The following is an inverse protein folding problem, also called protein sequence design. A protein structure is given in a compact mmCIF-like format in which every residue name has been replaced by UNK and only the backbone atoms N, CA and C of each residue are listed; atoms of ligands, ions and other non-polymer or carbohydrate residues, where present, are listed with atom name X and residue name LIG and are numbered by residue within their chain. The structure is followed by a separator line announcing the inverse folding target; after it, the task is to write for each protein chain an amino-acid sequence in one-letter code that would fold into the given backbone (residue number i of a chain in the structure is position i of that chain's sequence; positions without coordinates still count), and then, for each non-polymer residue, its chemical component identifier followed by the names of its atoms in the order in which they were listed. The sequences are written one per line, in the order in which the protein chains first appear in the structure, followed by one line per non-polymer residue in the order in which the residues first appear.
data_IF_742530005904
#
_entry.id   IF_742530005904
#
_cell.length_a   1.000
_cell.length_b   1.000
_cell.length_c   1.000
_cell.angle_alpha   90.00
_cell.angle_beta   90.00
_cell.angle_gamma   90.00
#
_symmetry.space_group_name_H-M   'P 1'
#
loop_
_entity.id
_entity.type
_entity.pdbx_description
1 polymer ?
#
# COMPACT_ATOMS: atom_id res chain seq x y z
N UNK A 1 -9.82 -2.14 9.72
CA UNK A 1 -8.82 -2.34 8.66
C UNK A 1 -9.03 -3.62 8.34
N UNK A 2 -8.86 -4.78 8.99
CA UNK A 2 -9.18 -5.84 8.11
C UNK A 2 -10.12 -6.17 6.80
N UNK A 3 -11.51 -5.88 7.49
CA UNK A 3 -12.34 -6.08 6.27
C UNK A 3 -11.98 -4.91 5.33
N UNK A 4 -11.85 -3.89 5.01
CA UNK A 4 -11.40 -2.89 4.05
C UNK A 4 -10.51 -3.93 3.42
N UNK A 5 -9.04 -4.29 4.14
CA UNK A 5 -8.33 -4.83 3.22
C UNK A 5 -8.98 -5.63 2.31
N UNK A 6 -9.29 -6.82 2.83
CA UNK A 6 -10.25 -8.09 2.24
C UNK A 6 -10.96 -7.44 1.02
N UNK A 7 -12.05 -6.29 0.94
CA UNK A 7 -12.68 -5.66 0.07
C UNK A 7 -11.63 -5.12 -0.89
N UNK A 8 -10.47 -4.47 -0.70
CA UNK A 8 -9.53 -4.60 -1.60
C UNK A 8 -8.61 -5.19 -2.68
N UNK A 9 -8.41 -6.40 -1.63
CA UNK A 9 -8.27 -7.69 -2.22
C UNK A 9 -8.86 -8.00 -3.59
N UNK A 10 -10.32 -8.45 -3.28
CA UNK A 10 -11.37 -8.89 -4.11
C UNK A 10 -11.22 -8.89 -5.69
N UNK A 11 -11.32 -9.85 -6.50
CA UNK A 11 -11.49 -9.12 -7.55
C UNK A 11 -12.80 -9.85 -8.53
N UNK A 12 -13.83 -9.14 -8.97
CA UNK A 12 -14.85 -9.92 -9.38
C UNK A 12 -16.11 -10.28 -8.36
N UNK A 13 -16.33 -9.99 -7.28
CA UNK A 13 -17.01 -9.91 -6.52
C UNK A 13 -17.04 -11.28 -5.53
N UNK A 14 -15.58 -12.16 -5.77
CA UNK A 14 -15.03 -13.03 -4.83
C UNK A 14 -14.80 -12.88 -3.81
N UNK A 15 -15.32 -12.62 -2.53
CA UNK A 15 -14.84 -12.56 -1.46
C UNK A 15 -14.39 -13.08 -0.75
N UNK A 16 -14.99 -14.92 -1.02
CA UNK A 16 -14.74 -16.06 -0.37
C UNK A 16 -12.81 -16.04 -0.51
N UNK A 17 -12.46 -15.90 -1.86
CA UNK A 17 -11.59 -15.78 -2.13
C UNK A 17 -10.34 -15.00 -1.86
N UNK A 18 -10.73 -13.74 -1.21
CA UNK A 18 -10.11 -12.84 -1.19
C UNK A 18 -10.10 -13.11 0.74
N UNK A 19 -10.95 -12.99 1.14
CA UNK A 19 -11.02 -13.89 2.52
C UNK A 19 -9.85 -14.84 2.70
N UNK A 20 -9.78 -15.87 1.84
CA UNK A 20 -9.20 -16.92 1.76
C UNK A 20 -7.45 -16.40 1.78
N UNK A 21 -7.54 -15.59 0.73
CA UNK A 21 -5.73 -14.81 0.69
C UNK A 21 -5.33 -13.85 1.82
N UNK A 22 -6.48 -13.23 2.45
CA UNK A 22 -5.71 -12.31 3.27
C UNK A 22 -5.57 -13.25 4.29
N UNK A 23 -6.46 -14.44 4.81
CA UNK A 23 -5.88 -15.35 6.00
C UNK A 23 -5.11 -15.74 6.06
N UNK A 24 -5.07 -16.44 4.62
CA UNK A 24 -3.62 -17.51 4.41
C UNK A 24 -2.46 -16.67 4.58
N UNK A 25 -2.12 -15.57 4.09
CA UNK A 25 -0.92 -14.39 4.34
C UNK A 25 -0.92 -14.35 5.60
N UNK A 26 -1.98 -14.18 6.45
CA UNK A 26 -1.45 -13.76 8.08
C UNK A 26 -1.56 -15.16 8.85
N UNK A 27 -1.61 -16.33 8.19
CA UNK A 27 -1.02 -17.66 8.72
C UNK A 27 -0.02 -17.76 8.34
N UNK A 28 0.61 -17.50 7.16
CA UNK A 28 2.21 -17.93 7.00
C UNK A 28 3.00 -16.89 7.41
N UNK A 29 2.67 -15.47 7.99
CA UNK A 29 2.92 -14.42 8.66
C UNK A 29 3.40 -14.77 10.01
N UNK A 30 2.49 -15.31 10.70
CA UNK A 30 2.49 -16.53 12.02
C UNK A 30 3.40 -17.67 11.69
N UNK A 31 3.44 -18.17 10.87
CA UNK A 31 4.24 -19.57 10.58
C UNK A 31 5.57 -18.99 10.79
N UNK A 32 6.01 -17.96 9.89
CA UNK A 32 7.55 -17.71 9.65
C UNK A 32 8.33 -17.07 10.74
N UNK A 33 6.94 -16.04 11.71
CA UNK A 33 7.88 -15.18 12.78
C UNK A 33 7.26 -15.76 13.78
N UNK A 34 6.77 -17.06 13.72
CA UNK A 34 6.52 -18.06 15.18
C UNK A 34 5.69 -16.84 16.93
N UNK A 35 5.30 -16.56 15.61
CA UNK A 35 4.53 -15.85 16.78
C UNK A 35 2.65 -16.09 16.38
N UNK A 36 1.84 -15.41 17.43
CA UNK A 36 0.10 -16.09 17.37
C UNK A 36 -0.27 -15.01 16.44
N UNK A 37 -1.68 -15.01 15.98
CA UNK A 37 -2.18 -14.00 15.08
C UNK A 37 -2.70 -12.33 15.24
N UNK A 38 -2.31 -12.34 16.66
CA UNK A 38 -2.76 -10.89 16.98
C UNK A 38 -1.48 -9.81 16.38
N UNK A 39 -0.35 -10.99 16.16
CA UNK A 39 1.27 -10.15 15.83
C UNK A 39 1.28 -9.93 14.93
N UNK A 40 0.38 -10.88 13.94
CA UNK A 40 0.36 -11.01 12.78
C UNK A 40 -0.52 -9.48 12.03
N UNK A 41 -1.51 -9.50 12.85
CA UNK A 41 -2.24 -8.32 12.68
C UNK A 41 -1.75 -6.96 12.94
N UNK A 42 -0.86 -6.92 13.93
CA UNK A 42 0.05 -6.18 14.74
C UNK A 42 1.28 -5.78 12.94
N UNK A 43 1.67 -6.73 12.83
CA UNK A 43 2.85 -6.59 11.26
C UNK A 43 1.83 -5.79 10.21
N UNK A 44 0.69 -6.74 9.96
CA UNK A 44 -0.30 -5.74 8.72
C UNK A 44 -0.40 -4.14 9.02
N UNK A 45 -0.61 -4.20 10.33
CA UNK A 45 -0.94 -2.48 11.06
C UNK A 45 0.82 -1.66 9.97
N UNK A 46 1.65 -2.27 10.88
CA UNK A 46 2.78 -1.41 10.84
C UNK A 46 3.22 -1.75 9.31
N UNK A 47 3.13 -2.67 8.07
CA UNK A 47 3.43 -2.97 6.99
C UNK A 47 2.60 -1.25 6.13
N UNK A 48 1.66 -1.71 6.39
CA UNK A 48 0.49 -0.41 5.77
C UNK A 48 0.56 1.13 6.25
N UNK A 49 1.68 1.24 7.78
CA UNK A 49 2.06 2.21 8.47
C UNK A 49 3.11 2.96 7.67
N UNK A 50 4.06 1.83 7.18
CA UNK A 50 5.26 1.73 6.47
C UNK A 50 4.84 2.53 4.90
N UNK A 51 3.89 1.90 4.50
CA UNK A 51 3.52 2.23 3.27
C UNK A 51 2.91 3.69 2.87
N UNK A 52 2.05 3.98 3.89
CA UNK A 52 1.37 5.14 3.96
C UNK A 52 1.75 6.29 3.15
N UNK A 53 1.09 7.06 2.05
CA UNK A 53 2.54 8.30 1.94
C UNK A 53 1.69 9.58 2.47
N UNK A 54 2.38 10.47 2.81
CA UNK A 54 1.98 11.99 3.25
C UNK A 54 1.66 12.53 2.35
N UNK A 55 2.33 12.54 0.99
CA UNK A 55 1.65 13.57 0.28
C UNK A 55 1.71 12.59 -1.43
N UNK A 56 0.89 13.14 -2.00
CA UNK A 56 1.06 12.55 -3.65
C UNK A 56 1.08 14.17 -4.05
N UNK A 57 1.32 13.81 -5.95
CA UNK A 57 0.63 14.54 -6.90
C UNK A 57 -0.15 14.43 -7.53
N UNK A 58 -0.72 15.58 -7.85
CA UNK A 58 -1.72 15.58 -9.10
C UNK A 58 -1.82 16.44 -10.69
N UNK A 59 -2.07 15.89 -11.08
CA UNK A 59 -2.04 16.84 -12.79
C UNK A 59 -2.93 18.00 -12.56
N UNK A 60 -2.28 19.62 -12.64
CA UNK A 60 -2.92 20.42 -12.54
C UNK A 60 -2.91 21.38 -14.01
N UNK A 61 -4.06 21.85 -14.69
CA UNK A 61 -3.30 22.94 -15.65
C UNK A 61 -3.77 24.09 -15.29
N UNK A 62 -2.76 24.80 -16.26
CA UNK A 62 -2.74 26.31 -16.10
C UNK A 62 -2.40 26.70 -17.25
N UNK A 63 -2.97 27.86 -17.58
CA UNK A 63 -3.02 28.82 -18.76
C UNK A 63 -2.26 27.83 -19.99
N UNK A 64 -2.67 26.20 -20.27
CA UNK A 64 -2.12 25.85 -21.06
C UNK A 64 -1.31 24.56 -20.91
N UNK A 65 -0.44 24.98 -19.41
CA UNK A 65 0.55 23.99 -19.19
C UNK A 65 0.27 22.81 -17.87
N UNK A 66 0.22 21.65 -18.12
CA UNK A 66 -0.13 20.81 -17.50
C UNK A 66 1.01 20.69 -16.19
N UNK A 67 0.66 20.54 -14.77
CA UNK A 67 1.97 20.60 -14.04
C UNK A 67 1.21 19.45 -12.59
N UNK A 68 2.87 19.08 -12.07
CA UNK A 68 2.31 17.82 -11.56
C UNK A 68 2.32 18.62 -9.53
N UNK A 69 1.34 18.92 -9.20
CA UNK A 69 1.11 19.32 -8.19
C UNK A 69 0.65 19.32 -6.59
N UNK A 70 2.09 19.10 -5.99
CA UNK A 70 2.15 18.08 -4.45
C UNK A 70 1.07 18.76 -3.92
N UNK A 71 -0.01 17.69 -3.08
CA UNK A 71 -0.92 18.01 -2.20
C UNK A 71 -0.59 17.09 -1.36
N UNK A 72 -1.08 17.42 0.13
CA UNK A 72 -1.15 16.46 1.24
C UNK A 72 -2.42 15.80 1.16
N UNK A 73 -1.55 14.52 1.65
CA UNK A 73 -2.91 12.81 1.89
C UNK A 73 -3.76 13.09 3.23
N UNK A 74 -5.10 12.89 2.80
CA UNK A 74 -5.88 12.87 4.16
C UNK A 74 -5.58 11.48 4.43
N UNK A 75 -5.74 11.56 5.70
CA UNK A 75 -5.53 9.92 6.31
C UNK A 75 -6.33 8.98 6.13
N UNK A 76 -8.14 9.18 5.63
CA UNK A 76 -8.26 7.99 5.14
C UNK A 76 -7.54 7.43 3.61
N UNK A 77 -7.43 8.60 2.87
CA UNK A 77 -6.71 8.27 1.52
C UNK A 77 -5.53 7.46 1.46
N UNK A 78 -4.77 8.19 2.79
CA UNK A 78 -3.10 7.31 2.82
C UNK A 78 -3.29 5.84 3.05
N UNK A 79 -4.55 5.37 3.88
CA UNK A 79 -4.64 4.10 4.35
C UNK A 79 -5.08 3.15 2.99
N UNK A 80 -5.83 4.02 1.75
CA UNK A 80 -6.44 3.50 0.94
C UNK A 80 -4.93 3.01 0.05
N UNK A 81 -4.77 3.85 -0.28
CA UNK A 81 -3.50 4.14 -1.35
C UNK A 81 -2.23 3.13 -0.53
N UNK A 82 -2.14 2.82 0.91
CA UNK A 82 -1.04 1.64 1.34
C UNK A 82 -1.70 0.37 1.12
N UNK A 83 -3.16 0.14 1.11
CA UNK A 83 -3.65 -0.58 0.75
C UNK A 83 -3.21 -1.86 -0.96
N UNK A 84 -3.92 -0.14 -1.41
CA UNK A 84 -3.61 -0.52 -2.78
C UNK A 84 -2.76 -1.17 -3.19
N UNK A 85 -1.28 -0.26 -3.30
CA UNK A 85 -0.06 -0.47 -3.47
C UNK A 85 0.25 -1.94 -3.16
N UNK A 86 0.40 -2.47 -1.86
CA UNK A 86 0.87 -3.42 -1.28
C UNK A 86 -0.35 -4.57 -1.83
N UNK A 87 -1.06 -4.47 -2.23
CA UNK A 87 -2.10 -5.92 -3.19
C UNK A 87 -1.21 -5.80 -4.60
N UNK A 88 -1.11 -4.31 -5.26
CA UNK A 88 -0.45 -4.71 -6.70
C UNK A 88 0.71 -4.73 -6.14
N UNK A 89 1.95 -4.60 -5.71
CA UNK A 89 2.94 -4.86 -5.19
C UNK A 89 3.31 -6.54 -5.49
N UNK A 90 2.48 -7.13 -4.51
CA UNK A 90 2.14 -8.48 -4.37
C UNK A 90 1.97 -9.22 -5.72
N UNK A 91 0.85 -8.17 -6.21
CA UNK A 91 0.46 -9.38 -7.37
C UNK A 91 1.83 -9.54 -8.40
N UNK A 92 2.34 -8.48 -8.71
CA UNK A 92 3.88 -8.49 -9.53
C UNK A 92 4.75 -9.62 -8.99
N UNK A 93 4.51 -10.24 -7.82
CA UNK A 93 5.56 -11.19 -7.20
C UNK A 93 5.53 -12.34 -7.75
N UNK A 94 6.51 -13.44 -7.42
CA UNK A 94 6.72 -14.56 -8.06
C UNK A 94 6.87 -15.78 -7.81
N UNK A 95 6.14 -15.47 -6.24
CA UNK A 95 5.81 -16.99 -5.00
C UNK A 95 4.54 -17.03 -6.12
N UNK A 96 4.42 -18.64 -5.82
CA UNK A 96 3.37 -19.45 -6.70
C UNK A 96 2.13 -18.63 -6.11
N UNK A 97 1.64 -18.57 -5.09
CA UNK A 97 0.18 -18.08 -5.02
C UNK A 97 0.43 -16.57 -4.32
N UNK A 98 -1.10 -16.36 -4.45
CA UNK A 98 -1.08 -15.08 -4.28
C UNK A 98 -1.14 -14.43 -2.48
N UNK A 99 -1.56 -15.78 -2.03
CA UNK A 99 -1.37 -15.76 -0.02
C UNK A 99 0.19 -15.39 -0.13
N UNK A 100 0.92 -16.25 -0.66
CA UNK A 100 2.37 -16.26 -0.33
C UNK A 100 3.39 -15.01 -0.71
N UNK A 101 2.65 -14.29 -1.75
CA UNK A 101 3.02 -13.12 -2.61
C UNK A 101 2.53 -12.13 -1.71
N UNK A 102 1.21 -12.03 -1.26
CA UNK A 102 0.67 -10.84 -0.11
C UNK A 102 1.76 -11.05 1.36
N UNK A 103 1.94 -12.48 1.73
CA UNK A 103 2.65 -12.41 2.99
C UNK A 103 4.06 -11.72 3.04
N UNK A 104 4.90 -12.34 1.81
CA UNK A 104 6.12 -11.91 1.53
C UNK A 104 6.29 -10.04 1.45
N UNK A 105 5.15 -9.42 0.62
CA UNK A 105 5.16 -8.35 0.75
C UNK A 105 4.90 -7.81 1.93
N UNK A 106 4.12 -7.81 2.74
CA UNK A 106 3.98 -7.36 4.32
C UNK A 106 4.90 -7.76 4.88
N UNK A 107 5.71 -8.58 4.94
CA UNK A 107 6.83 -8.91 5.64
C UNK A 107 8.01 -7.77 4.94
N UNK A 108 8.31 -7.91 4.01
CA UNK A 108 9.33 -6.62 3.44
C UNK A 108 8.89 -5.07 3.89
N UNK A 109 7.59 -4.68 3.96
CA UNK A 109 6.75 -3.62 4.30
C UNK A 109 7.16 -3.28 6.00
N UNK A 110 6.72 -3.87 6.51
CA UNK A 110 6.97 -4.20 7.99
C UNK A 110 8.45 -3.83 8.38
N UNK A 111 9.44 -4.05 7.62
CA UNK A 111 10.69 -4.13 7.49
C UNK A 111 11.60 -2.87 6.87
N UNK A 112 10.25 -1.80 6.15
CA UNK A 112 10.36 -0.19 5.25
C UNK A 112 11.27 -1.18 4.10
N UNK A 113 10.93 -2.10 3.22
CA UNK A 113 11.92 -2.39 2.25
C UNK A 113 10.26 -2.47 1.27
N UNK A 114 10.83 -3.46 0.17
CA UNK A 114 9.89 -4.35 -0.91
C UNK A 114 9.22 -3.03 -1.65
N UNK A 115 8.44 -3.41 -2.95
CA UNK A 115 7.86 -2.32 -3.81
C UNK A 115 7.01 -1.54 -3.56
N UNK A 116 6.32 -1.69 -2.78
CA UNK A 116 5.03 -1.06 -1.86
C UNK A 116 5.84 0.34 -1.48
N UNK A 117 6.94 0.02 -0.30
CA UNK A 117 7.74 1.04 0.56
C UNK A 117 8.16 2.16 -0.82
N UNK A 118 8.46 1.38 -1.74
CA UNK A 118 9.62 1.69 -2.94
C UNK A 118 8.60 3.04 -3.99
N UNK A 119 7.69 2.63 -3.36
CA UNK A 119 6.11 3.77 -4.13
C UNK A 119 6.02 4.52 -3.47
N UNK A 120 6.05 4.41 -2.34
CA UNK A 120 6.01 5.85 -1.04
C UNK A 120 7.06 6.56 -1.35
N UNK A 121 8.45 6.06 -1.57
CA UNK A 121 9.13 6.96 -1.61
C UNK A 121 9.96 7.32 -3.08
N UNK A 122 8.96 7.23 -4.13
CA UNK A 122 9.50 7.92 -5.17
C UNK A 122 8.16 8.42 -5.47
N UNK A 123 6.85 8.60 -4.80
CA UNK A 123 5.70 9.56 -4.85
C UNK A 123 6.49 10.71 -3.79
N UNK A 124 7.12 10.55 -2.65
CA UNK A 124 7.32 11.55 -1.59
C UNK A 124 8.80 12.49 -2.16
N UNK A 125 9.46 11.70 -3.13
CA UNK A 125 10.77 11.89 -4.08
C UNK A 125 10.57 12.80 -5.27
N UNK A 126 8.98 12.91 -5.94
CA UNK A 126 8.21 13.36 -6.55
C UNK A 126 7.58 14.54 -6.24
N UNK A 127 7.32 14.62 -5.34
CA UNK A 127 6.12 15.44 -4.48
C UNK A 127 7.37 16.52 -4.46
N UNK A 128 8.60 16.27 -3.62
CA UNK A 128 9.74 17.11 -3.45
C UNK A 128 10.26 17.72 -4.35
N UNK A 129 10.44 17.09 -5.10
CA UNK A 129 11.07 17.85 -6.75
C UNK A 129 9.97 18.69 -7.42
N UNK A 130 8.45 18.85 -7.19
CA UNK A 130 7.54 19.61 -8.00
C UNK A 130 6.78 20.60 -6.34
N UNK A 131 7.92 20.69 -5.50
CA UNK A 131 7.19 21.32 -4.16
C UNK A 131 7.09 22.80 -4.82
N UNK A 132 8.05 23.19 -5.63
CA UNK A 132 7.95 24.79 -6.43
C UNK A 132 6.42 25.28 -6.64
N UNK A 133 5.67 24.20 -6.97
CA UNK A 133 4.55 24.23 -7.83
C UNK A 133 3.24 24.05 -6.69
N UNK A 134 3.71 24.08 -5.98
CA UNK A 134 2.29 23.85 -4.58
C UNK A 134 1.54 25.02 -4.45
N UNK A 135 2.00 26.25 -4.57
CA UNK A 135 0.95 27.42 -4.84
C UNK A 135 -0.09 27.35 -5.75
N UNK A 136 -0.01 25.94 -6.97
CA UNK A 136 -1.37 25.97 -7.77
C UNK A 136 -2.15 24.73 -7.48
N UNK A 137 -1.74 24.41 -6.16
CA UNK A 137 -3.13 23.36 -5.46
C UNK A 137 -4.20 23.77 -5.61
N UNK A 138 -5.32 23.22 -5.45
CA UNK A 138 -6.99 23.51 -5.65
C UNK A 138 -7.54 23.91 -4.05
#
# INVERSE_FOLDING_TARGET
MLAKFINMVMLSGKKSVAERIVYGALDRITERSGQDGDRALELLSQALDNIKPAVEVKSRRVGGATYQVPIEVRATRRETLAMRWVIDAARKRSEKTMALRLAHELLDAAENRGSAVKKREDTHRMAEANKAFAHYRW
#
